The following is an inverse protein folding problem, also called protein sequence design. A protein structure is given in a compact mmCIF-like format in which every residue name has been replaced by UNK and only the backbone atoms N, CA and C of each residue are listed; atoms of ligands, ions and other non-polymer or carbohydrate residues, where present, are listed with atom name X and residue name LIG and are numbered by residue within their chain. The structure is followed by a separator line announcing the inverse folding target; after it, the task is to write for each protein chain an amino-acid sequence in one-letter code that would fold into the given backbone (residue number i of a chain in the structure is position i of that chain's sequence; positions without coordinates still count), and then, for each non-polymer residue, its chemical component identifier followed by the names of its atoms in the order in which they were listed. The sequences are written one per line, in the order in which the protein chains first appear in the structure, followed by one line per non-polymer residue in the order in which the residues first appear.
data_IF_874477000710
#
_entry.id   IF_874477000710
#
_cell.length_a   1.000
_cell.length_b   1.000
_cell.length_c   1.000
_cell.angle_alpha   90.00
_cell.angle_beta   90.00
_cell.angle_gamma   90.00
#
_symmetry.space_group_name_H-M   'P 1'
#
loop_
_entity.id
_entity.type
_entity.pdbx_description
1 polymer ?
#
# COMPACT_ATOMS: atom_id res chain seq x y z
N UNK A 1 -13.71 -1.09 -5.92
CA UNK A 1 -13.92 -0.16 -7.29
C UNK A 1 -14.00 1.48 -6.91
N UNK A 2 -12.90 2.00 -7.57
CA UNK A 2 -12.97 3.33 -7.32
C UNK A 2 -14.69 3.63 -8.17
N UNK A 3 -14.69 4.97 -7.15
CA UNK A 3 -15.78 6.31 -7.72
C UNK A 3 -16.45 5.89 -9.37
N UNK A 4 -14.95 6.59 -9.99
CA UNK A 4 -14.59 6.67 -11.10
C UNK A 4 -15.09 4.95 -12.06
N UNK A 5 -14.61 4.03 -11.75
CA UNK A 5 -15.43 2.54 -12.56
C UNK A 5 -16.54 2.55 -12.45
N UNK A 6 -17.64 2.54 -11.29
CA UNK A 6 -18.61 2.81 -11.15
C UNK A 6 -19.75 3.61 -12.22
N UNK A 7 -19.23 4.91 -12.68
CA UNK A 7 -19.70 5.83 -13.52
C UNK A 7 -19.79 5.10 -15.18
N UNK A 8 -18.24 4.26 -15.33
CA UNK A 8 -18.10 3.19 -16.56
C UNK A 8 -18.83 2.40 -16.62
N UNK A 9 -19.17 1.47 -15.80
CA UNK A 9 -19.94 0.56 -15.56
C UNK A 9 -21.82 1.04 -16.14
N UNK A 10 -22.01 2.20 -14.83
CA UNK A 10 -23.42 2.46 -15.73
C UNK A 10 -23.40 3.21 -16.81
N UNK A 11 -22.58 4.12 -17.71
CA UNK A 11 -22.36 4.46 -19.22
C UNK A 11 -22.56 3.29 -19.95
N UNK A 12 -22.06 1.57 -19.67
CA UNK A 12 -22.26 0.50 -20.68
C UNK A 12 -20.89 0.52 -21.34
N UNK A 13 -19.50 1.02 -20.56
CA UNK A 13 -18.24 0.93 -21.44
C UNK A 13 -17.48 0.35 -20.50
N UNK A 14 -17.76 -1.09 -20.16
CA UNK A 14 -16.92 -2.54 -19.85
C UNK A 14 -15.36 -1.99 -20.21
N UNK A 15 -14.61 -1.84 -21.61
CA UNK A 15 -13.51 -2.00 -21.59
C UNK A 15 -12.87 -0.59 -20.83
N UNK A 16 -13.21 0.43 -20.50
CA UNK A 16 -12.74 1.55 -20.21
C UNK A 16 -12.42 1.16 -18.53
N UNK A 17 -13.39 0.26 -17.79
CA UNK A 17 -13.23 0.03 -16.51
C UNK A 17 -11.87 -0.36 -16.15
N UNK A 18 -11.34 -1.70 -17.19
CA UNK A 18 -10.46 -2.16 -17.27
C UNK A 18 -9.15 -1.59 -17.91
N UNK A 19 -9.03 -0.78 -18.09
CA UNK A 19 -7.87 0.48 -18.70
C UNK A 19 -7.78 1.28 -17.70
N UNK A 20 -8.48 2.04 -16.85
CA UNK A 20 -8.72 2.70 -15.55
C UNK A 20 -8.35 1.53 -14.44
N UNK A 21 -8.44 0.42 -14.52
CA UNK A 21 -8.14 0.04 -13.40
C UNK A 21 -6.38 -0.87 -13.07
N UNK A 22 -5.84 -0.92 -14.50
CA UNK A 22 -4.43 -0.93 -15.03
C UNK A 22 -3.58 0.34 -14.38
N UNK A 23 -4.02 1.27 -14.90
CA UNK A 23 -3.66 2.72 -14.74
C UNK A 23 -3.97 3.21 -13.42
N UNK A 24 -4.86 2.84 -12.78
CA UNK A 24 -4.43 3.58 -11.09
C UNK A 24 -3.76 2.06 -10.17
N UNK A 25 -3.74 0.73 -10.99
CA UNK A 25 -2.12 0.13 -10.30
C UNK A 25 -1.27 0.59 -10.30
N UNK A 26 -0.77 0.87 -11.98
CA UNK A 26 0.18 1.52 -12.09
C UNK A 26 0.95 2.89 -10.97
N UNK A 27 -0.18 3.56 -11.38
CA UNK A 27 0.50 5.08 -11.05
C UNK A 27 0.75 4.90 -9.51
N UNK A 28 0.01 4.01 -8.51
CA UNK A 28 0.32 3.61 -7.23
C UNK A 28 1.52 3.05 -6.79
N UNK A 29 1.43 2.24 -7.86
CA UNK A 29 3.01 1.54 -7.89
C UNK A 29 4.33 2.43 -8.02
N UNK A 30 4.36 3.05 -8.44
CA UNK A 30 5.41 3.98 -9.34
C UNK A 30 5.35 5.12 -8.00
N UNK A 31 4.10 5.71 -7.35
CA UNK A 31 4.40 6.68 -6.45
C UNK A 31 4.96 6.31 -5.02
N UNK A 32 4.38 4.59 -5.10
CA UNK A 32 4.98 4.17 -3.72
C UNK A 32 6.40 4.05 -3.72
N UNK A 33 7.45 4.02 -4.99
CA UNK A 33 9.09 3.69 -5.32
C UNK A 33 9.41 5.12 -4.45
N UNK A 34 9.09 6.00 -5.09
CA UNK A 34 9.61 7.28 -5.01
C UNK A 34 9.20 8.10 -3.37
N UNK A 35 8.04 8.06 -2.88
CA UNK A 35 7.80 7.93 -1.29
C UNK A 35 8.29 7.49 -0.71
N UNK A 36 8.94 6.42 -0.75
CA UNK A 36 9.66 5.58 0.43
C UNK A 36 11.29 6.48 0.43
N UNK A 37 11.94 6.58 -0.53
CA UNK A 37 13.11 7.52 -1.36
C UNK A 37 13.07 8.33 -0.21
N UNK A 38 11.97 10.19 -0.41
CA UNK A 38 12.06 10.76 -0.04
C UNK A 38 11.54 10.17 1.64
N UNK A 39 10.74 9.97 1.79
CA UNK A 39 10.90 9.88 3.34
C UNK A 39 12.23 9.08 4.33
N UNK A 40 13.04 8.67 3.68
CA UNK A 40 14.49 8.62 4.05
C UNK A 40 15.46 9.30 4.40
N UNK A 41 15.24 10.48 3.51
CA UNK A 41 15.87 11.69 3.15
C UNK A 41 14.93 12.36 4.04
N UNK A 42 13.84 13.04 4.17
CA UNK A 42 13.59 13.58 5.47
C UNK A 42 13.76 13.13 6.24
N UNK A 43 13.67 11.93 6.71
CA UNK A 43 14.22 11.32 8.67
C UNK A 43 15.35 12.10 8.87
N UNK A 44 16.44 11.54 7.83
CA UNK A 44 17.53 11.85 7.42
C UNK A 44 18.15 13.15 7.94
N UNK A 45 17.38 13.99 7.41
CA UNK A 45 17.14 15.56 7.47
C UNK A 45 17.21 16.14 9.03
N UNK A 46 15.81 15.59 9.16
CA UNK A 46 15.34 15.61 10.08
C UNK A 46 16.16 15.33 11.79
N UNK A 47 16.68 14.41 11.31
CA UNK A 47 17.89 13.59 12.33
C UNK A 47 19.57 15.02 12.57
N UNK A 48 19.55 15.36 11.43
CA UNK A 48 20.43 16.07 11.33
C UNK A 48 19.72 17.56 12.01
N UNK A 49 18.92 17.73 12.08
CA UNK A 49 18.18 19.20 12.58
C UNK A 49 18.20 18.88 14.32
N UNK A 50 18.75 17.47 14.71
CA UNK A 50 18.71 16.73 16.29
C UNK A 50 17.02 16.69 16.57
N UNK A 51 16.15 16.65 15.87
CA UNK A 51 14.62 16.84 16.13
C UNK A 51 14.39 15.14 16.05
N UNK A 52 15.10 14.23 15.62
CA UNK A 52 15.07 12.80 15.75
C UNK A 52 16.21 11.97 16.25
N UNK A 53 15.90 11.24 16.62
CA UNK A 53 17.05 10.60 17.60
C UNK A 53 18.67 10.32 16.57
N UNK A 54 19.22 10.25 17.19
CA UNK A 54 20.66 10.64 16.08
C UNK A 54 21.43 9.19 15.79
N UNK A 55 20.34 8.02 15.90
CA UNK A 55 20.61 6.82 15.42
C UNK A 55 20.77 6.55 13.44
N UNK A 56 19.72 7.69 12.99
CA UNK A 56 19.15 8.28 11.60
C UNK A 56 20.25 9.09 11.13
N UNK A 57 21.49 9.67 11.52
CA UNK A 57 22.06 10.39 11.30
C UNK A 57 23.54 9.81 10.56
N UNK A 58 23.65 8.26 10.93
CA UNK A 58 24.85 7.15 10.02
C UNK A 58 24.62 7.69 8.42
N UNK A 59 25.01 7.79 7.84
CA UNK A 59 25.18 7.57 6.43
C UNK A 59 25.96 7.10 5.77
N UNK A 60 26.29 6.11 4.88
CA UNK A 60 27.25 5.20 4.54
C UNK A 60 28.11 6.33 3.57
N UNK A 61 28.97 5.62 2.92
CA UNK A 61 30.24 6.66 2.34
C UNK A 61 30.21 6.41 0.18
N UNK A 62 28.25 6.04 0.06
CA UNK A 62 27.35 6.38 -0.95
C UNK A 62 26.59 7.49 -0.42
N UNK A 63 26.29 8.01 0.75
CA UNK A 63 25.45 8.95 0.69
C UNK A 63 24.37 8.86 1.24
N UNK A 64 24.12 7.47 0.88
CA UNK A 64 22.64 6.70 1.37
C UNK A 64 22.41 6.68 2.92
N UNK A 65 20.99 7.21 3.43
CA UNK A 65 21.16 6.84 4.84
C UNK A 65 20.10 5.11 4.95
N UNK A 66 20.98 4.34 5.26
CA UNK A 66 20.59 2.94 5.27
C UNK A 66 20.00 2.79 6.53
N UNK A 67 20.23 2.64 7.50
CA UNK A 67 19.23 2.58 8.67
C UNK A 67 17.78 3.35 8.68
N UNK A 68 17.83 4.37 8.24
CA UNK A 68 16.44 5.46 8.04
C UNK A 68 15.38 4.30 6.88
N UNK A 69 16.26 3.87 5.98
CA UNK A 69 15.28 3.39 4.74
C UNK A 69 14.50 1.80 5.39
N UNK A 70 15.45 1.19 6.04
CA UNK A 70 15.26 0.04 6.66
C UNK A 70 14.11 0.14 7.83
N UNK A 71 14.25 1.37 8.52
CA UNK A 71 13.23 1.64 9.31
C UNK A 71 11.68 2.44 8.71
N UNK A 72 11.38 3.17 7.57
CA UNK A 72 10.77 3.20 7.07
C UNK A 72 9.97 2.47 5.94
N UNK A 73 10.59 1.20 5.66
CA UNK A 73 10.18 0.63 4.51
C UNK A 73 9.64 -1.18 6.27
N UNK A 74 9.96 -0.95 6.52
CA UNK A 74 9.55 -2.00 7.71
C UNK A 74 8.22 -1.57 8.90
N UNK A 75 8.51 0.13 8.57
CA UNK A 75 7.25 0.84 9.69
C UNK A 75 5.81 0.48 8.51
N UNK A 76 6.24 0.79 7.29
CA UNK A 76 4.91 1.07 6.01
C UNK A 76 4.89 -0.28 6.03
N UNK A 77 5.86 -1.57 5.87
CA UNK A 77 5.14 -2.75 6.12
C UNK A 77 4.21 -3.12 7.14
N UNK A 78 4.20 -2.52 8.37
CA UNK A 78 3.72 -3.09 9.46
C UNK A 78 2.35 -2.35 9.26
N UNK A 79 2.12 -0.99 9.17
CA UNK A 79 1.10 -0.13 9.20
C UNK A 79 -0.20 -0.58 8.18
N UNK A 80 0.99 -0.85 6.76
CA UNK A 80 0.01 -1.70 5.88
C UNK A 80 -0.89 -2.94 6.05
N UNK A 81 0.26 -3.80 6.94
CA UNK A 81 -0.61 -5.21 7.37
C UNK A 81 -1.47 -4.70 8.41
N UNK A 82 -1.75 -3.92 8.95
CA UNK A 82 -2.68 -3.40 10.44
C UNK A 82 -3.87 -2.33 9.60
N UNK A 83 -3.77 -1.81 8.60
CA UNK A 83 -4.51 -1.34 7.76
C UNK A 83 -5.65 -2.82 7.24
N UNK A 84 -5.34 -4.21 6.93
CA UNK A 84 -5.34 -4.66 6.23
C UNK A 84 -6.09 -5.77 6.80
N UNK A 85 -5.73 -6.07 7.87
CA UNK A 85 -6.02 -6.67 8.93
C UNK A 85 -7.51 -5.69 9.68
N UNK A 86 -7.25 -4.37 9.87
CA UNK A 86 -9.02 -3.38 10.03
C UNK A 86 -9.61 -4.19 9.28
N UNK A 87 -9.53 -4.16 7.48
CA UNK A 87 -10.41 -3.97 6.56
C UNK A 87 -11.23 -5.59 6.49
N UNK A 88 -10.23 -6.79 6.68
CA UNK A 88 -10.94 -8.07 6.90
C UNK A 88 -11.43 -8.18 7.87
N UNK A 89 -11.45 -7.72 9.70
CA UNK A 89 -12.38 -7.34 10.64
C UNK A 89 -13.28 -7.19 10.52
N UNK A 90 -13.63 -5.57 9.93
CA UNK A 90 -14.50 -4.80 9.14
C UNK A 90 -15.47 -6.02 8.43
N UNK A 91 -15.21 -6.52 7.47
CA UNK A 91 -15.73 -7.39 6.23
C UNK A 91 -16.84 -8.24 7.18
N UNK A 92 -15.61 -9.21 7.85
CA UNK A 92 -16.44 -10.74 8.88
C UNK A 92 -17.32 -9.92 9.70
N UNK A 93 -17.38 -8.06 10.56
CA UNK A 93 -18.13 -8.37 11.81
C UNK A 93 -19.13 -7.44 10.48
N UNK A 94 -19.25 -7.21 9.58
CA UNK A 94 -20.30 -6.89 8.33
C UNK A 94 -21.62 -8.39 8.13
N UNK A 95 -20.86 -8.80 7.89
CA UNK A 95 -21.48 -10.07 7.61
C UNK A 95 -22.04 -10.67 8.75
N UNK A 96 -21.34 -10.53 9.72
CA UNK A 96 -22.04 -11.06 11.36
C UNK A 96 -23.13 -10.24 11.33
N UNK A 97 -23.61 -8.71 11.23
CA UNK A 97 -24.40 -8.28 11.71
C UNK A 97 -25.14 -8.39 10.37
N UNK A 98 -25.12 -8.20 9.39
CA UNK A 98 -25.93 -8.65 8.45
C UNK A 98 -26.58 -10.40 8.30
N UNK A 99 -26.18 -11.13 8.61
CA UNK A 99 -26.55 -12.49 9.34
C UNK A 99 -28.03 -12.01 10.61
N UNK A 100 -27.55 -11.36 11.42
CA UNK A 100 -28.16 -11.05 12.70
C UNK A 100 -29.37 -9.96 12.43
N UNK A 101 -29.48 -9.28 10.73
CA UNK A 101 -30.78 -8.82 10.80
C UNK A 101 -31.53 -9.40 10.06
N UNK A 102 -31.83 -10.95 9.67
CA UNK A 102 -32.41 -11.73 9.44
C UNK A 102 -32.30 -11.53 7.60
N UNK A 103 -31.43 -10.99 7.29
CA UNK A 103 -31.08 -11.03 5.93
C UNK A 103 -30.17 -12.24 5.29
N UNK A 104 -30.49 -12.26 3.88
CA UNK A 104 -29.91 -13.49 3.45
C UNK A 104 -27.68 -13.20 2.32
N UNK A 105 -27.03 -13.65 2.95
CA UNK A 105 -25.79 -13.30 1.99
C UNK A 105 -25.77 -13.06 0.58
N UNK A 106 -27.09 -13.08 0.26
CA UNK A 106 -27.32 -13.94 -1.33
C UNK A 106 -28.03 -12.75 -1.98
N UNK A 107 -28.76 -11.33 -1.09
CA UNK A 107 -29.33 -10.27 -1.14
C UNK A 107 -28.45 -9.15 -1.28
N UNK A 108 -27.43 -9.20 -1.43
CA UNK A 108 -26.20 -8.32 -1.69
C UNK A 108 -26.06 -8.37 -3.01
N UNK A 109 -26.17 -7.23 -3.71
CA UNK A 109 -25.50 -6.82 -4.53
C UNK A 109 -24.52 -7.55 -4.83
N UNK A 110 -23.54 -7.08 -4.31
CA UNK A 110 -21.71 -7.80 -4.25
C UNK A 110 -21.78 -9.02 -3.68
N UNK A 111 -21.78 -9.96 -4.53
CA UNK A 111 -20.94 -11.16 -4.04
C UNK A 111 -19.24 -10.75 -4.29
N UNK A 112 -18.86 -11.01 -2.95
CA UNK A 112 -17.29 -11.46 -3.20
C UNK A 112 -17.27 -12.64 -3.48
N UNK A 113 -16.19 -12.84 -4.69
CA UNK A 113 -16.37 -14.01 -5.47
C UNK A 113 -15.49 -15.01 -4.44
N UNK A 114 -14.66 -14.70 -3.95
CA UNK A 114 -13.49 -15.38 -3.50
C UNK A 114 -13.39 -15.05 -1.40
N UNK A 115 -14.20 -15.21 -1.03
CA UNK A 115 -14.51 -15.29 0.31
C UNK A 115 -13.70 -16.74 0.66
N UNK A 116 -13.17 -16.72 1.91
CA UNK A 116 -12.17 -15.98 2.85
C UNK A 116 -10.75 -15.81 2.41
N UNK A 117 -10.80 -16.17 0.90
CA UNK A 117 -9.50 -16.57 0.32
C UNK A 117 -8.60 -14.89 -0.01
N UNK A 118 -9.72 -14.18 -0.34
CA UNK A 118 -9.14 -13.00 -1.44
C UNK A 118 -8.33 -11.71 -0.44
N UNK A 119 -8.57 -11.68 0.54
CA UNK A 119 -7.64 -10.32 1.98
C UNK A 119 -6.28 -11.05 1.79
N UNK A 120 -6.24 -13.00 2.28
CA UNK A 120 -4.95 -13.70 2.30
C UNK A 120 -4.08 -13.28 0.81
N UNK A 121 -4.60 -13.99 0.14
CA UNK A 121 -3.60 -13.49 -1.26
C UNK A 121 -3.42 -12.33 -1.54
N UNK A 122 -4.19 -11.37 -1.63
CA UNK A 122 -3.94 -10.05 -1.47
C UNK A 122 -2.82 -9.63 -0.89
N UNK A 123 -3.02 -9.98 0.29
CA UNK A 123 -1.73 -9.74 1.38
C UNK A 123 -0.27 -10.46 1.22
N UNK A 124 -0.36 -11.30 0.84
CA UNK A 124 0.73 -12.07 0.17
C UNK A 124 1.82 -11.60 -1.02
N UNK A 125 0.43 -11.39 -2.03
CA UNK A 125 0.90 -10.30 -3.19
C UNK A 125 1.32 -9.08 -3.13
N UNK A 126 1.06 -8.28 -2.13
CA UNK A 126 1.48 -7.43 -1.65
C UNK A 126 2.49 -7.09 -1.26
N UNK A 127 3.23 -8.12 -0.01
CA UNK A 127 4.11 -8.11 0.52
C UNK A 127 5.28 -8.72 0.10
N UNK A 128 5.21 -9.66 -1.33
CA UNK A 128 6.48 -9.99 -2.17
C UNK A 128 6.40 -8.97 -3.21
N UNK A 129 5.20 -7.70 -3.39
CA UNK A 129 5.46 -6.81 -4.10
C UNK A 129 6.65 -5.56 -3.29
N UNK A 130 5.84 -5.75 -2.07
CA UNK A 130 6.41 -4.44 -1.54
C UNK A 130 8.87 -5.05 -1.22
N UNK A 131 8.39 -6.14 -1.50
CA UNK A 131 10.14 -6.42 -1.30
C UNK A 131 10.93 -6.14 -2.42
N UNK A 132 9.96 -5.61 -3.90
CA UNK A 132 10.42 -5.18 -5.56
C UNK A 132 10.63 -3.88 -5.17
N UNK A 133 10.19 -3.03 -4.15
CA UNK A 133 10.50 -1.17 -4.56
C UNK A 133 11.70 -0.87 -4.12
N UNK A 134 11.93 -1.68 -3.21
CA UNK A 134 13.44 -0.94 -2.56
C UNK A 134 14.61 -1.28 -3.51
N UNK A 135 14.77 -1.85 -4.68
CA UNK A 135 16.01 -2.22 -5.18
C UNK A 135 16.45 -1.19 -5.63
N UNK A 136 15.71 0.11 -6.06
CA UNK A 136 16.13 1.42 -6.46
C UNK A 136 17.09 2.39 -5.68
N UNK A 137 16.84 1.66 -4.00
CA UNK A 137 17.48 2.68 -3.45
C UNK A 137 19.26 2.20 -3.08
N UNK A 138 19.27 0.94 -3.95
CA UNK A 138 21.04 0.54 -3.82
C UNK A 138 21.21 0.60 -4.94
N UNK A 139 21.06 1.54 -6.30
CA UNK A 139 21.72 1.79 -7.50
C UNK A 139 21.17 3.05 -8.04
N UNK A 140 20.49 3.65 -7.08
CA UNK A 140 20.65 5.27 -7.66
C UNK A 140 21.68 5.72 -7.03
N UNK A 141 23.10 6.12 -8.02
CA UNK A 141 23.89 7.44 -7.45
C UNK A 141 23.07 8.56 -7.07
N UNK A 142 23.81 9.31 -6.45
CA UNK A 142 23.66 10.53 -6.04
C UNK A 142 22.86 11.65 -6.86
N UNK A 143 21.40 11.64 -7.24
CA UNK A 143 21.06 13.34 -7.78
C UNK A 143 20.74 13.81 -6.92
N UNK A 144 21.84 14.66 -6.62
CA UNK A 144 22.06 15.66 -5.54
C UNK A 144 21.37 16.58 -4.92
N UNK A 145 21.01 17.48 -4.12
CA UNK A 145 21.53 18.61 -3.57
C UNK A 145 22.66 18.60 -3.36
#
# INVERSE_FOLDING_TARGET
MSSFTLVFVRSGLEPAVYIMNIVILTTILSAGNSGFCICSRILYALAAEKKAPNIFTYVTRTDIPIWSLIFTTLLSRILFGLSFIGISIAHWRFCRAFILQGYSLNDLVYKALFFPTGPIISSLFICVFLLGQDYSAFTIHPFWF
#
